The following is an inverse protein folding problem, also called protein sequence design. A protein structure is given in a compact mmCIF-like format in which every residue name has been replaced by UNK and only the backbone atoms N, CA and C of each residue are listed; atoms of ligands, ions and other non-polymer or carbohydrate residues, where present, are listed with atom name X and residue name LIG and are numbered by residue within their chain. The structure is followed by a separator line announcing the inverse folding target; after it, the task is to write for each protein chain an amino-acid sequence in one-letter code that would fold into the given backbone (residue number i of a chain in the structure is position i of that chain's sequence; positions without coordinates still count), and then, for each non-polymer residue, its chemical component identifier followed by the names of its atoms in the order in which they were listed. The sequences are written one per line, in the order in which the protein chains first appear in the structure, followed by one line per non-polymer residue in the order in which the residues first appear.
data_IF_671236189939
#
_entry.id   IF_671236189939
#
_cell.length_a   1.000
_cell.length_b   1.000
_cell.length_c   1.000
_cell.angle_alpha   90.00
_cell.angle_beta   90.00
_cell.angle_gamma   90.00
#
_symmetry.space_group_name_H-M   'P 1'
#
loop_
_entity.id
_entity.type
_entity.pdbx_description
1 polymer ?
#
# COMPACT_ATOMS: atom_id res chain seq x y z
N UNK A 1 -4.08 1.03 8.54
CA UNK A 1 -4.55 0.52 7.90
C UNK A 1 -3.76 -0.68 6.65
N UNK A 2 -4.59 -2.12 6.52
CA UNK A 2 -3.69 -2.80 5.69
C UNK A 2 -3.87 -2.36 4.18
N UNK A 3 -3.68 -2.90 3.38
CA UNK A 3 -3.88 -3.00 1.99
C UNK A 3 -5.01 -4.14 1.88
N UNK A 4 -5.51 -3.11 0.99
CA UNK A 4 -6.47 -3.97 -0.26
C UNK A 4 -6.32 -3.95 -1.24
N UNK A 5 -5.86 -5.33 -1.80
CA UNK A 5 -5.46 -5.46 -3.27
C UNK A 5 -7.08 -6.16 -3.83
N UNK A 6 -7.13 -5.39 -5.50
CA UNK A 6 -8.14 -5.59 -6.10
C UNK A 6 -7.67 -5.93 -7.37
N UNK A 7 -8.41 -6.61 -8.04
CA UNK A 7 -8.45 -6.66 -9.43
C UNK A 7 -9.18 -7.10 -10.55
N UNK A 8 -9.37 -7.19 -11.88
CA UNK A 8 -10.55 -8.11 -12.67
C UNK A 8 -10.22 -9.29 -12.67
N UNK A 9 -10.87 -10.19 -12.87
CA UNK A 9 -10.97 -11.38 -13.76
C UNK A 9 -12.04 -11.97 -14.35
N UNK A 10 -12.33 -13.24 -14.86
CA UNK A 10 -13.09 -14.21 -15.47
C UNK A 10 -14.04 -14.13 -14.10
N UNK A 11 -15.65 -14.17 -14.04
CA UNK A 11 -15.80 -14.43 -13.25
C UNK A 11 -16.32 -16.02 -12.57
N UNK A 12 -16.03 -16.49 -12.18
CA UNK A 12 -15.61 -17.81 -11.04
C UNK A 12 -14.64 -18.61 -11.27
N UNK A 13 -13.45 -17.75 -11.86
CA UNK A 13 -12.22 -18.03 -11.85
C UNK A 13 -11.53 -18.01 -10.84
N UNK A 14 -10.64 -18.86 -9.88
CA UNK A 14 -9.70 -18.71 -9.08
C UNK A 14 -8.28 -17.88 -9.09
N UNK A 15 -8.24 -16.57 -8.22
CA UNK A 15 -7.05 -15.75 -8.53
C UNK A 15 -6.22 -16.48 -7.49
N UNK A 16 -5.19 -16.21 -7.68
CA UNK A 16 -3.98 -16.59 -7.44
C UNK A 16 -3.03 -15.60 -6.66
N UNK A 17 -3.18 -14.43 -5.75
CA UNK A 17 -2.22 -13.70 -5.40
C UNK A 17 -0.98 -13.88 -4.24
N UNK A 18 0.26 -13.41 -4.48
CA UNK A 18 1.23 -13.29 -4.07
C UNK A 18 1.93 -11.52 -3.86
N UNK A 19 2.32 -11.57 -2.27
CA UNK A 19 2.52 -9.99 -2.18
C UNK A 19 2.90 -10.88 -0.49
N UNK A 20 4.15 -9.96 -0.35
CA UNK A 20 4.95 -10.26 0.55
C UNK A 20 5.54 -11.33 1.13
N UNK A 21 5.82 -12.12 0.62
CA UNK A 21 6.42 -13.43 0.55
C UNK A 21 5.05 -14.60 1.07
N UNK A 22 3.77 -14.10 1.10
CA UNK A 22 2.38 -14.86 1.05
C UNK A 22 1.75 -15.09 0.11
N UNK A 23 0.73 -16.13 -0.30
CA UNK A 23 0.20 -16.62 -1.16
C UNK A 23 -1.39 -16.20 -0.59
N UNK A 24 -2.21 -15.93 -1.44
CA UNK A 24 -3.67 -16.37 -1.31
C UNK A 24 -4.32 -16.87 -2.16
N UNK A 25 -5.70 -17.35 -2.03
CA UNK A 25 -6.30 -17.47 -3.47
C UNK A 25 -7.80 -16.72 -3.09
N UNK A 26 -8.37 -15.97 -3.94
CA UNK A 26 -9.66 -15.60 -3.91
C UNK A 26 -10.47 -16.13 -5.31
N UNK A 27 -11.54 -15.76 -5.24
CA UNK A 27 -12.75 -16.17 -6.75
C UNK A 27 -13.04 -14.75 -6.68
N UNK A 28 -13.20 -14.31 -8.35
CA UNK A 28 -13.71 -13.41 -9.00
C UNK A 28 -15.28 -13.28 -8.83
N UNK A 29 -15.72 -12.65 -8.71
CA UNK A 29 -16.97 -12.27 -8.64
C UNK A 29 -17.94 -11.38 -9.21
N UNK A 30 -18.31 -11.07 -10.77
CA UNK A 30 -18.85 -10.39 -11.33
C UNK A 30 -18.10 -9.68 -11.93
N UNK A 31 -17.14 -10.38 -12.39
CA UNK A 31 -15.52 -9.76 -13.27
C UNK A 31 -14.64 -9.44 -12.19
N UNK A 32 -14.78 -9.06 -11.36
CA UNK A 32 -13.80 -8.45 -9.87
C UNK A 32 -13.43 -9.31 -8.90
N UNK A 33 -12.09 -9.02 -8.29
CA UNK A 33 -11.83 -9.84 -7.28
C UNK A 33 -11.20 -8.72 -6.00
N UNK A 34 -11.26 -8.94 -4.62
CA UNK A 34 -10.87 -7.77 -3.92
C UNK A 34 -10.35 -9.08 -2.90
N UNK A 35 -9.19 -8.53 -1.90
CA UNK A 35 -8.14 -9.67 -0.77
C UNK A 35 -7.71 -8.43 0.34
N UNK A 36 -8.66 -8.69 1.10
CA UNK A 36 -8.19 -7.88 2.45
C UNK A 36 -7.05 -8.35 3.02
N UNK A 37 -5.59 -8.04 3.15
CA UNK A 37 -4.45 -8.18 3.86
C UNK A 37 -4.77 -8.36 5.63
N UNK A 38 -5.59 -7.18 6.06
CA UNK A 38 -5.88 -7.43 7.28
C UNK A 38 -6.56 -8.65 7.76
N UNK A 39 -7.48 -9.50 6.79
CA UNK A 39 -8.24 -10.84 7.30
C UNK A 39 -7.80 -11.69 6.78
N UNK A 40 -7.46 -11.57 5.74
CA UNK A 40 -7.41 -12.92 4.26
C UNK A 40 -5.49 -13.64 5.23
N UNK A 41 -5.89 -15.13 5.15
CA UNK A 41 -5.12 -16.03 5.55
C UNK A 41 -4.34 -16.58 4.28
N UNK A 42 -3.35 -16.76 4.39
CA UNK A 42 -2.44 -17.29 3.33
C UNK A 42 -2.45 -18.75 3.45
N UNK A 43 -2.88 -19.13 1.86
CA UNK A 43 -2.62 -20.62 1.67
C UNK A 43 -1.28 -21.29 2.05
N UNK A 44 -0.33 -20.22 1.56
CA UNK A 44 0.99 -20.54 1.90
C UNK A 44 2.18 -19.28 2.19
N UNK A 45 3.09 -19.56 3.09
CA UNK A 45 4.05 -18.53 3.33
C UNK A 45 3.51 -17.71 4.92
N UNK A 46 3.83 -16.46 4.72
CA UNK A 46 4.12 -15.69 5.67
C UNK A 46 3.88 -14.34 5.27
N UNK A 47 2.74 -13.60 5.45
CA UNK A 47 2.68 -11.88 5.38
C UNK A 47 3.90 -11.30 5.66
N UNK A 48 5.04 -10.61 4.85
CA UNK A 48 6.18 -9.64 5.96
C UNK A 48 5.93 -8.79 4.55
N UNK A 49 5.21 -7.55 5.12
CA UNK A 49 5.61 -6.44 4.15
C UNK A 49 6.68 -5.63 4.11
N UNK A 50 7.29 -4.70 3.68
CA UNK A 50 8.07 -3.30 3.92
C UNK A 50 6.85 -2.58 4.36
N UNK A 51 6.83 -1.85 5.10
CA UNK A 51 6.00 -0.90 5.68
C UNK A 51 6.35 0.61 5.78
N UNK A 52 7.79 0.63 4.59
CA UNK A 52 8.27 1.97 4.42
C UNK A 52 8.78 1.56 3.22
N UNK A 53 8.10 1.09 2.11
CA UNK A 53 8.97 0.84 0.96
C UNK A 53 7.52 -0.17 -0.14
N UNK A 54 8.96 -0.67 -0.99
CA UNK A 54 8.11 -1.59 -2.23
C UNK A 54 7.95 -3.12 -2.02
N UNK A 55 6.68 -3.45 -2.45
CA UNK A 55 5.86 -4.43 -2.29
C UNK A 55 5.51 -5.05 -3.54
N UNK A 56 6.45 -6.29 -4.07
CA UNK A 56 5.55 -6.64 -5.50
C UNK A 56 4.45 -7.52 -5.35
N UNK A 57 3.41 -7.26 -5.52
CA UNK A 57 2.45 -8.06 -6.07
C UNK A 57 2.44 -8.74 -7.53
N UNK A 58 2.09 -10.22 -7.33
CA UNK A 58 1.58 -10.71 -8.94
C UNK A 58 0.46 -11.31 -8.35
N UNK A 59 -0.38 -11.52 -9.54
CA UNK A 59 -2.04 -12.36 -9.34
C UNK A 59 -1.97 -12.97 -10.78
N UNK A 60 -2.27 -14.08 -11.14
CA UNK A 60 -2.76 -14.95 -11.94
C UNK A 60 -4.21 -15.55 -11.47
N UNK A 61 -5.07 -15.58 -12.83
CA UNK A 61 -6.32 -16.04 -12.77
C UNK A 61 -6.31 -17.52 -13.45
N UNK A 62 -7.09 -18.54 -12.55
CA UNK A 62 -7.21 -19.99 -13.79
C UNK A 62 -9.11 -20.00 -13.79
N UNK A 63 -9.61 -20.81 -14.72
CA UNK A 63 -11.25 -20.62 -14.78
C UNK A 63 -10.92 -22.15 -14.32
N UNK A 64 -12.14 -22.17 -15.00
CA UNK A 64 -13.09 -23.43 -14.09
C UNK A 64 -12.55 -25.11 -15.18
N UNK A 65 -12.18 -24.27 -16.46
CA UNK A 65 -11.58 -25.26 -17.38
C UNK A 65 -9.79 -25.70 -17.44
N UNK A 66 -9.29 -25.35 -16.27
CA UNK A 66 -7.96 -25.33 -15.74
C UNK A 66 -6.93 -23.97 -16.62
N UNK A 67 -7.41 -23.65 -17.66
CA UNK A 67 -6.51 -22.28 -18.42
C UNK A 67 -6.41 -21.41 -17.29
N UNK A 68 -4.64 -21.19 -17.17
CA UNK A 68 -4.00 -19.96 -15.93
C UNK A 68 -3.51 -19.02 -16.93
N UNK A 69 -4.17 -17.52 -16.82
CA UNK A 69 -3.24 -16.28 -17.00
C UNK A 69 -1.78 -16.29 -17.34
N UNK A 70 -1.18 -15.33 -18.30
CA UNK A 70 -0.26 -14.47 -17.68
C UNK A 70 -0.02 -14.11 -16.21
N UNK A 71 1.10 -13.62 -15.52
CA UNK A 71 1.06 -12.96 -14.25
C UNK A 71 0.91 -11.39 -14.49
N UNK A 72 0.03 -10.91 -13.92
CA UNK A 72 -0.45 -8.87 -13.68
C UNK A 72 0.16 -8.75 -12.43
N UNK A 73 1.46 -7.71 -12.93
CA UNK A 73 2.00 -7.75 -11.56
C UNK A 73 2.18 -5.80 -10.95
N UNK A 74 1.90 -5.25 -9.83
CA UNK A 74 2.22 -4.25 -9.76
C UNK A 74 2.90 -4.00 -8.58
N UNK A 75 3.56 -2.61 -8.35
CA UNK A 75 4.43 -2.21 -7.25
C UNK A 75 3.50 -1.71 -6.12
N UNK A 76 3.39 -2.24 -4.63
CA UNK A 76 2.87 -1.45 -3.73
C UNK A 76 3.86 -0.63 -3.00
N UNK A 77 3.76 0.45 -2.80
CA UNK A 77 4.18 1.32 -1.75
C UNK A 77 3.86 2.11 -0.61
N UNK A 78 4.02 1.53 0.18
CA UNK A 78 3.88 1.74 1.51
C UNK A 78 4.88 2.67 2.23
N UNK A 79 3.94 3.85 2.81
CA UNK A 79 4.79 4.73 3.55
C UNK A 79 4.01 5.34 4.87
N UNK A 80 4.42 5.01 5.78
CA UNK A 80 4.16 5.09 7.42
C UNK A 80 4.44 6.39 8.41
N UNK A 81 5.66 6.78 7.69
CA UNK A 81 6.42 7.93 8.10
C UNK A 81 6.02 8.87 8.11
N UNK A 82 5.02 9.31 9.18
CA UNK A 82 5.43 10.82 9.56
C UNK A 82 6.11 11.72 9.33
N UNK A 83 5.98 13.16 8.92
CA UNK A 83 6.97 14.46 8.73
C UNK A 83 6.89 14.84 10.38
N UNK A 84 8.78 15.31 10.04
CA UNK A 84 8.72 15.85 11.45
C UNK A 84 8.18 16.85 11.59
N UNK A 85 7.74 17.54 12.79
CA UNK A 85 7.55 18.71 13.28
C UNK A 85 7.97 19.94 12.66
N UNK A 86 7.29 20.85 12.09
CA UNK A 86 7.36 22.27 11.85
C UNK A 86 8.23 22.97 13.35
N UNK A 87 9.52 23.31 12.87
CA UNK A 87 10.31 24.39 14.08
C UNK A 87 10.18 25.75 13.52
N UNK A 88 9.93 26.48 14.91
CA UNK A 88 9.79 27.89 14.83
C UNK A 88 11.30 27.89 15.32
N UNK A 89 11.87 29.20 14.09
CA UNK A 89 12.98 29.57 14.62
C UNK A 89 13.41 30.75 15.08
N UNK A 90 12.56 31.55 14.21
CA UNK A 90 12.41 33.47 15.15
C UNK A 90 12.80 33.26 16.61
N UNK A 91 13.39 34.51 16.66
CA UNK A 91 14.11 34.45 18.22
C UNK A 91 12.47 34.53 19.63
N UNK A 92 12.77 34.20 20.63
CA UNK A 92 11.56 34.41 21.93
C UNK A 92 10.85 35.69 22.22
N UNK A 93 12.11 36.65 22.24
CA UNK A 93 12.24 38.25 22.30
C UNK A 93 12.41 38.96 21.28
N UNK A 94 11.78 39.79 20.94
CA UNK A 94 12.40 40.73 20.17
C UNK A 94 12.20 42.32 20.53
N UNK A 95 13.09 43.21 20.12
CA UNK A 95 12.79 44.54 20.62
C UNK A 95 12.00 44.98 19.40
N UNK A 96 11.96 44.31 18.12
CA UNK A 96 11.25 45.25 17.21
C UNK A 96 9.50 45.28 17.71
N UNK A 97 9.11 46.24 16.79
CA UNK A 97 7.60 46.02 16.87
C UNK A 97 7.15 45.66 15.88
N UNK A 98 7.78 45.01 14.62
CA UNK A 98 7.15 43.94 13.85
C UNK A 98 8.28 43.37 13.57
N UNK A 99 8.41 41.65 14.54
CA UNK A 99 9.16 40.45 14.36
C UNK A 99 8.82 39.70 12.87
N UNK A 100 9.75 39.64 12.43
CA UNK A 100 9.90 38.17 11.44
C UNK A 100 9.53 36.90 12.19
N UNK A 101 8.66 36.59 11.97
CA UNK A 101 8.33 34.63 12.60
C UNK A 101 8.73 34.13 11.49
N UNK A 102 9.92 33.20 11.69
CA UNK A 102 10.24 32.23 10.66
C UNK A 102 10.12 30.39 11.28
N UNK A 103 10.28 29.81 10.31
CA UNK A 103 10.45 28.29 10.65
C UNK A 103 10.70 27.40 9.44
N UNK A 104 11.11 25.86 10.04
CA UNK A 104 11.14 25.37 8.96
C UNK A 104 10.26 23.78 9.28
N UNK A 105 9.72 23.06 7.66
CA UNK A 105 9.02 22.36 7.36
C UNK A 105 9.78 21.43 6.83
N UNK A 106 9.69 19.74 6.98
CA UNK A 106 10.19 18.74 6.02
C UNK A 106 9.79 19.01 4.34
N UNK A 107 10.95 18.76 3.71
CA UNK A 107 10.11 19.18 2.32
C UNK A 107 9.01 18.36 1.62
N UNK A 108 8.16 18.82 0.95
CA UNK A 108 6.95 18.16 0.36
C UNK A 108 6.20 17.98 1.34
N UNK A 109 6.08 18.51 2.42
CA UNK A 109 4.80 18.80 3.41
C UNK A 109 4.04 20.39 3.23
N UNK A 110 2.76 20.18 3.67
CA UNK A 110 2.11 21.44 3.45
C UNK A 110 2.46 21.66 5.25
N UNK A 111 2.89 23.17 4.68
CA UNK A 111 2.57 23.86 6.09
C UNK A 111 1.85 25.13 6.36
#
# INVERSE_FOLDING_TARGET
ATPIIGGTAETGSTVTVTVGGATYTTTATNGTWSLNLATATPTSGSLSLNANGTNTVSATATDAAGNTSSAGTQTLTIDTTAPNAPAVTSAALSNSATPIIGGTAEADSTV
#
